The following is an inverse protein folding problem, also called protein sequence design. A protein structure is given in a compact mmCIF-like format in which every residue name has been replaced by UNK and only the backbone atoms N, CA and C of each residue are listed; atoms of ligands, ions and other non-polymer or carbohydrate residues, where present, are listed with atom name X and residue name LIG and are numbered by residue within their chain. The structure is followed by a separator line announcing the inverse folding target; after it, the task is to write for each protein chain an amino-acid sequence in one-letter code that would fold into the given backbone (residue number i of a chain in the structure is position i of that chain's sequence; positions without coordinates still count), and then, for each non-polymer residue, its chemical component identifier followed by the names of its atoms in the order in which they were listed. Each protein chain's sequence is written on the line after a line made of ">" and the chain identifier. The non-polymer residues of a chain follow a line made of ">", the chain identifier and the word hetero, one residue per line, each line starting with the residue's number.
data_IF_816593783842
#
_entry.id   IF_816593783842
#
_cell.length_a   1.000
_cell.length_b   1.000
_cell.length_c   1.000
_cell.angle_alpha   90.00
_cell.angle_beta   90.00
_cell.angle_gamma   90.00
#
_symmetry.space_group_name_H-M   'P 1'
#
loop_
_entity.id
_entity.type
_entity.pdbx_description
1 polymer ?
#
# COMPACT_ATOMS: atom_id res chain seq x y z
N UNK A 1 10.13 -5.65 -4.10
CA UNK A 1 9.05 -6.33 -3.27
C UNK A 1 9.09 -7.62 -3.53
N UNK A 2 9.17 -8.56 -2.37
CA UNK A 2 9.04 -9.78 -2.49
C UNK A 2 7.85 -10.36 -3.11
N UNK A 3 6.70 -10.21 -3.02
CA UNK A 3 5.11 -10.72 -3.70
C UNK A 3 5.27 -10.65 -5.87
N UNK A 4 6.20 -9.69 -6.18
CA UNK A 4 6.23 -9.74 -7.01
C UNK A 4 7.45 -10.20 -7.86
N UNK A 5 8.05 -10.81 -7.47
CA UNK A 5 9.39 -11.94 -7.37
C UNK A 5 9.43 -13.17 -7.02
N UNK A 6 8.12 -13.54 -6.53
CA UNK A 6 7.77 -15.11 -6.02
C UNK A 6 7.06 -15.81 -7.60
N UNK A 7 7.97 -16.91 -7.47
CA UNK A 7 7.19 -18.09 -8.79
C UNK A 7 6.44 -19.42 -7.74
N UNK A 8 5.49 -19.68 -8.22
CA UNK A 8 4.74 -20.78 -7.44
C UNK A 8 3.80 -20.13 -6.41
N UNK A 9 2.37 -21.15 -6.33
CA UNK A 9 1.96 -20.75 -5.26
C UNK A 9 2.25 -20.89 -3.96
N UNK A 10 3.34 -21.91 -3.19
CA UNK A 10 4.01 -21.56 -1.88
C UNK A 10 4.68 -20.19 -1.43
N UNK A 11 5.36 -19.96 -2.79
CA UNK A 11 6.42 -18.88 -2.39
C UNK A 11 5.11 -17.30 -2.56
N UNK A 12 3.71 -17.27 -3.20
CA UNK A 12 3.04 -16.24 -3.65
C UNK A 12 2.95 -16.29 -2.21
N UNK A 13 1.88 -17.59 -1.61
CA UNK A 13 1.07 -17.00 0.12
C UNK A 13 2.35 -16.86 0.65
N UNK A 14 3.39 -17.18 0.78
CA UNK A 14 4.81 -16.74 2.03
C UNK A 14 4.59 -15.08 2.02
N UNK A 15 5.04 -14.82 0.50
CA UNK A 15 5.22 -13.23 0.23
C UNK A 15 3.96 -12.37 0.57
N UNK A 16 3.07 -13.23 0.51
CA UNK A 16 1.36 -12.09 0.61
C UNK A 16 1.30 -12.03 2.31
N UNK A 17 2.12 -13.18 2.98
CA UNK A 17 1.85 -13.38 4.70
C UNK A 17 2.46 -12.34 4.91
N UNK A 18 4.06 -12.49 4.50
CA UNK A 18 4.93 -11.12 4.98
C UNK A 18 4.75 -9.66 5.11
N UNK A 19 3.87 -9.65 3.49
CA UNK A 19 3.74 -8.36 3.29
C UNK A 19 2.34 -7.92 3.56
N UNK A 20 1.30 -8.74 5.08
CA UNK A 20 0.21 -8.20 5.29
C UNK A 20 0.68 -7.77 6.46
N UNK A 21 1.61 -8.72 6.99
CA UNK A 21 2.29 -8.74 8.19
C UNK A 21 2.87 -7.43 8.45
N UNK A 22 3.68 -6.67 7.65
CA UNK A 22 4.36 -5.37 7.37
C UNK A 22 3.19 -4.50 7.43
N UNK A 23 2.18 -4.40 6.32
CA UNK A 23 1.02 -3.57 6.21
C UNK A 23 -0.12 -3.32 7.79
N UNK A 24 0.22 -3.62 8.18
CA UNK A 24 -0.33 -4.50 9.85
C UNK A 24 0.14 -4.22 10.93
N UNK A 25 1.87 -4.13 10.79
CA UNK A 25 2.72 -3.24 11.83
C UNK A 25 2.47 -1.89 11.71
N UNK A 26 2.45 -1.30 10.33
CA UNK A 26 2.55 -0.10 10.31
C UNK A 26 0.48 0.80 10.62
N UNK A 27 -0.19 -0.20 10.19
CA UNK A 27 -1.57 0.30 10.93
C UNK A 27 -1.66 0.39 12.12
N UNK A 28 -0.62 -0.98 13.09
CA UNK A 28 -0.88 -0.83 14.48
C UNK A 28 0.04 0.77 14.93
N UNK A 29 1.29 0.82 14.41
CA UNK A 29 1.64 2.29 14.57
C UNK A 29 0.91 3.22 14.05
N UNK A 30 -0.49 3.41 13.39
CA UNK A 30 -0.85 4.70 13.18
C UNK A 30 -2.09 4.87 14.28
N UNK A 31 -2.66 3.53 14.25
CA UNK A 31 -3.69 3.13 15.69
C UNK A 31 -4.84 3.63 15.12
N UNK A 32 -5.77 4.58 16.28
CA UNK A 32 -6.93 5.36 16.12
C UNK A 32 -6.55 6.58 15.32
N UNK A 33 -5.01 7.03 15.30
CA UNK A 33 -4.96 8.33 14.67
C UNK A 33 -5.39 8.94 13.33
N UNK A 34 -5.71 9.98 12.75
CA UNK A 34 -6.39 10.55 11.39
C UNK A 34 -5.05 10.14 10.47
N UNK A 35 -3.38 10.66 11.34
CA UNK A 35 -2.06 10.69 10.28
C UNK A 35 -1.28 9.77 11.95
N UNK A 36 -0.18 9.86 11.32
CA UNK A 36 1.08 9.16 12.03
C UNK A 36 1.61 9.84 13.22
N UNK A 37 1.62 11.34 12.43
CA UNK A 37 1.72 12.22 13.90
C UNK A 37 0.27 12.70 14.77
N UNK A 38 -0.66 11.98 14.36
CA UNK A 38 -1.74 12.06 15.74
C UNK A 38 -2.90 12.82 14.68
N UNK A 39 -3.44 14.29 14.54
CA UNK A 39 -4.57 14.53 13.99
C UNK A 39 -3.83 16.04 12.73
N UNK A 40 -2.28 15.91 12.57
CA UNK A 40 -2.19 16.71 11.84
C UNK A 40 -1.43 15.53 10.42
N UNK A 41 -0.77 15.98 9.26
CA UNK A 41 0.00 15.29 8.35
C UNK A 41 0.93 15.75 8.49
N UNK A 42 1.79 14.42 8.95
CA UNK A 42 3.15 15.05 9.49
C UNK A 42 4.19 14.13 8.18
N UNK A 43 5.04 13.93 8.70
CA UNK A 43 6.84 13.29 8.11
C UNK A 43 6.54 12.37 8.01
N UNK A 44 6.06 11.06 8.79
CA UNK A 44 5.84 9.72 8.34
C UNK A 44 4.28 9.62 7.63
N UNK A 45 3.58 10.51 7.64
CA UNK A 45 2.63 10.58 6.03
C UNK A 45 3.25 10.99 5.11
N UNK A 46 3.75 11.78 4.96
CA UNK A 46 4.68 12.18 3.62
C UNK A 46 5.47 11.17 2.72
N UNK A 47 6.04 10.47 3.93
CA UNK A 47 7.15 8.92 3.50
C UNK A 47 6.89 8.41 3.29
N UNK A 48 4.92 7.55 3.63
CA UNK A 48 4.13 6.59 3.52
C UNK A 48 3.32 6.36 2.34
N UNK A 49 2.60 8.10 2.16
CA UNK A 49 1.70 7.99 1.05
C UNK A 49 2.11 7.64 -0.51
N UNK A 50 3.18 7.50 -0.53
CA UNK A 50 3.41 7.65 -1.94
C UNK A 50 3.89 6.16 -2.63
N UNK A 51 4.06 4.99 -1.27
CA UNK A 51 3.47 3.85 -1.45
C UNK A 51 2.47 3.31 -1.48
N UNK A 52 1.23 4.33 -0.79
CA UNK A 52 0.17 3.69 -1.52
C UNK A 52 -0.40 3.23 -2.66
N UNK A 53 0.42 3.80 -3.42
CA UNK A 53 0.04 3.94 -5.47
C UNK A 53 0.30 2.43 -5.72
N UNK A 54 1.07 1.64 -4.77
CA UNK A 54 0.98 0.07 -5.16
C UNK A 54 0.44 -0.57 -4.33
N UNK A 55 -1.00 -0.16 -3.67
CA UNK A 55 -1.63 -0.89 -2.88
C UNK A 55 -2.66 -2.08 -3.73
N UNK A 56 -3.01 -1.46 -4.82
CA UNK A 56 -3.86 -1.89 -5.97
C UNK A 56 -3.31 -3.11 -6.26
N UNK A 57 -2.09 -2.66 -6.78
CA UNK A 57 -1.03 -3.93 -7.36
C UNK A 57 -0.89 -4.95 -6.46
N UNK A 58 -0.95 -4.73 -5.00
CA UNK A 58 -0.78 -5.46 -4.03
C UNK A 58 -1.72 -6.73 -3.88
N UNK A 59 -3.52 -5.64 -4.12
CA UNK A 59 -4.17 -6.96 -4.06
C UNK A 59 -4.29 -7.75 -5.36
N UNK A 60 -4.05 -7.50 -6.40
CA UNK A 60 -4.31 -7.93 -7.46
C UNK A 60 -3.42 -9.25 -7.43
N UNK A 61 -1.97 -8.89 -7.39
CA UNK A 61 -1.26 -10.00 -7.33
C UNK A 61 -0.94 -11.03 -6.08
N UNK A 62 -1.81 -10.44 -4.78
CA UNK A 62 -1.92 -11.20 -3.76
C UNK A 62 -3.30 -11.97 -3.68
N UNK A 63 -4.32 -11.38 -4.34
CA UNK A 63 -5.92 -12.12 -4.25
C UNK A 63 -6.12 -11.91 -2.66
N UNK A 64 -6.11 -10.62 -2.40
CA UNK A 64 -6.60 -10.18 -1.01
C UNK A 64 -6.96 -8.74 -1.22
N UNK A 65 -7.76 -8.53 -0.03
CA UNK A 65 -8.27 -7.03 0.16
C UNK A 65 -7.93 -6.42 1.18
N UNK A 66 -6.98 -5.07 0.89
CA UNK A 66 -6.58 -4.52 1.92
C UNK A 66 -7.36 -3.77 3.41
N UNK A 67 -9.14 -3.49 2.59
CA UNK A 67 -10.09 -2.74 3.21
C UNK A 67 -10.27 -4.09 4.44
N UNK A 68 -10.05 -5.42 4.49
CA UNK A 68 -10.40 -6.53 5.50
C UNK A 68 -8.91 -6.33 5.90
N UNK A 69 -7.66 -6.51 5.70
CA UNK A 69 -7.23 -6.83 6.08
C UNK A 69 -6.35 -5.59 6.92
N UNK A 70 -6.40 -4.37 6.40
CA UNK A 70 -6.15 -3.20 7.41
C UNK A 70 -7.05 -2.36 6.85
N UNK A 71 -8.26 -2.04 7.47
CA UNK A 71 -8.99 -1.39 7.59
C UNK A 71 -8.67 0.47 8.18
N UNK A 72 -7.92 0.48 9.15
CA UNK A 72 -7.55 1.68 9.38
C UNK A 72 -6.43 2.07 8.54
N UNK A 73 -5.98 1.68 7.97
CA UNK A 73 -4.19 2.03 6.98
C UNK A 73 -5.57 2.38 5.82
N UNK A 74 -6.25 1.62 5.27
CA UNK A 74 -7.29 2.40 4.11
C UNK A 74 -7.82 3.49 4.45
N UNK A 75 -8.43 3.47 5.12
CA UNK A 75 -9.17 4.75 5.65
C UNK A 75 -7.70 6.54 5.79
N UNK A 76 -6.68 5.80 6.20
CA UNK A 76 -5.70 6.71 6.18
C UNK A 76 -5.28 7.70 4.83
N UNK A 77 -4.90 6.25 3.96
CA UNK A 77 -4.47 6.32 2.84
C UNK A 77 -5.79 6.93 1.93
N UNK A 78 -7.00 7.01 2.01
CA UNK A 78 -8.24 8.10 1.13
C UNK A 78 -8.07 8.95 2.02
N UNK A 79 -8.33 9.73 3.14
CA UNK A 79 -7.98 10.87 3.89
C UNK A 79 -6.78 11.64 3.03
N UNK A 80 -5.61 10.98 3.35
CA UNK A 80 -4.01 11.47 2.42
C UNK A 80 -4.55 11.96 1.15
N UNK A 81 -4.81 11.03 -0.02
CA UNK A 81 -5.24 11.44 -1.03
C UNK A 81 -6.54 12.34 -1.64
N UNK A 82 -6.95 12.53 -0.38
CA UNK A 82 -7.95 14.06 -0.21
C UNK A 82 -7.08 15.10 -0.72
N UNK A 83 -6.41 15.40 0.36
CA UNK A 83 -5.07 16.88 0.40
C UNK A 83 -4.88 17.08 -1.31
N UNK A 84 -4.98 18.17 -1.30
CA UNK A 84 -4.41 18.68 -2.60
C UNK A 84 -3.05 18.71 -3.10
N UNK A 85 -1.92 18.50 -2.26
CA UNK A 85 -0.49 18.11 -1.79
C UNK A 85 -0.49 16.96 -2.23
N UNK A 86 -1.26 15.83 -2.09
CA UNK A 86 -1.10 14.66 -2.45
C UNK A 86 -1.51 14.41 -3.63
N UNK A 87 -2.73 14.79 -4.07
CA UNK A 87 -3.28 14.64 -5.58
C UNK A 87 -2.48 14.97 -6.45
N UNK A 88 -1.91 16.16 -6.37
CA UNK A 88 -1.32 17.00 -7.19
C UNK A 88 0.46 16.26 -7.87
N UNK A 89 1.09 15.17 -6.86
CA UNK A 89 2.39 14.69 -6.72
C UNK A 89 2.21 13.37 -6.85
N UNK A 90 1.09 12.04 -6.46
CA UNK A 90 0.81 10.84 -6.74
C UNK A 90 0.68 10.81 -8.21
N UNK A 91 1.27 10.24 -8.93
CA UNK A 91 0.83 9.08 -10.03
C UNK A 91 0.17 8.26 -9.99
N UNK A 92 -0.35 8.41 -10.73
CA UNK A 92 -1.83 7.53 -11.38
C UNK A 92 -1.84 5.97 -11.10
N UNK A 93 -2.61 5.63 -10.49
CA UNK A 93 -2.42 4.26 -9.94
C UNK A 93 -2.47 3.10 -10.74
N UNK A 94 -2.82 3.16 -12.20
CA UNK A 94 -2.76 2.19 -13.24
C UNK A 94 -1.69 2.37 -13.65
N UNK A 95 -1.36 3.66 -14.47
CA UNK A 95 0.01 4.11 -14.84
C UNK A 95 1.04 3.01 -13.79
N UNK A 96 0.76 3.14 -12.26
CA UNK A 96 1.85 2.49 -11.54
C UNK A 96 2.16 1.24 -11.37
N UNK A 97 0.82 0.49 -11.46
CA UNK A 97 0.62 -0.90 -11.69
C UNK A 97 0.93 -1.52 -12.74
N UNK A 98 0.85 -0.57 -14.20
CA UNK A 98 1.59 -1.21 -15.45
C UNK A 98 2.79 -1.06 -15.42
N UNK A 99 3.50 0.26 -14.88
CA UNK A 99 4.96 0.33 -14.95
C UNK A 99 5.77 -1.27 -14.09
N UNK A 100 5.38 -1.22 -13.49
CA UNK A 100 5.51 -2.28 -12.31
C UNK A 100 5.29 -3.71 -12.67
N UNK A 101 4.13 -3.92 -13.64
CA UNK A 101 3.95 -5.57 -14.45
C UNK A 101 5.07 -5.46 -15.29
N UNK A 102 5.20 -4.58 -16.06
CA UNK A 102 6.79 -4.27 -17.12
C UNK A 102 7.94 -4.67 -16.54
N UNK A 103 8.18 -3.62 -15.12
CA UNK A 103 9.19 -3.89 -14.20
C UNK A 103 10.00 -5.16 -14.11
N UNK A 104 8.71 -5.95 -13.46
CA UNK A 104 8.83 -7.57 -12.85
C UNK A 104 8.46 -8.22 -13.54
N UNK A 105 8.05 -8.19 -15.00
CA UNK A 105 7.82 -9.54 -16.12
C UNK A 105 6.92 -9.95 -15.80
N UNK A 106 5.32 -9.38 -15.28
CA UNK A 106 4.07 -10.08 -14.73
C UNK A 106 3.14 -9.78 -15.62
N UNK A 107 3.15 -10.41 -16.72
CA UNK A 107 1.34 -10.16 -17.22
C UNK A 107 0.43 -10.19 -17.05
#
# INVERSE_FOLDING_TARGET
>A
MMLFKSNGDDQKEAAKGELIRQLRQLEGALGDKNFFSGNEFGFLDIVVIPLSSMFRAYEQQGKFDLEVECPKLMRWEKRCKERESVKSTLPDEEEVYRMHKKWYGIE
#
